data_IF_639298142447
#
_entry.id   IF_639298142447
#
_cell.length_a   1.000
_cell.length_b   1.000
_cell.length_c   1.000
_cell.angle_alpha   90.00
_cell.angle_beta   90.00
_cell.angle_gamma   90.00
#
_symmetry.space_group_name_H-M   'P 1'
#
loop_
_entity.id
_entity.type
_entity.pdbx_description
1 polymer ?
#
# COMPACT_ATOMS: atom_id res chain seq x y z
N UNK A 1 14.11 -14.16 16.00
CA UNK A 1 13.71 -13.82 14.93
C UNK A 1 12.53 -12.91 15.52
N UNK A 2 11.85 -11.96 14.58
CA UNK A 2 10.27 -11.23 14.98
C UNK A 2 9.70 -12.18 14.06
N UNK A 3 8.23 -12.46 14.62
CA UNK A 3 6.88 -12.05 14.38
C UNK A 3 6.09 -10.93 14.37
N UNK A 4 5.47 -10.22 13.96
CA UNK A 4 4.63 -9.51 13.82
C UNK A 4 3.50 -9.41 13.20
N UNK A 5 2.58 -8.37 13.74
CA UNK A 5 1.70 -7.63 12.53
C UNK A 5 1.44 -6.17 12.34
N UNK A 6 1.81 -5.46 11.38
CA UNK A 6 1.51 -4.01 11.50
C UNK A 6 0.15 -3.56 10.51
N UNK A 7 -0.26 -2.21 11.32
CA UNK A 7 -1.59 -1.31 10.82
C UNK A 7 -1.45 -0.55 10.83
N UNK A 8 -1.83 0.26 9.39
CA UNK A 8 -1.45 1.68 8.97
C UNK A 8 -2.52 2.27 7.93
N UNK A 9 -2.00 4.13 8.02
CA UNK A 9 -2.67 4.25 6.68
C UNK A 9 -2.07 4.67 5.72
N UNK A 10 -2.17 5.05 4.22
CA UNK A 10 -1.53 5.35 3.60
C UNK A 10 -1.96 6.75 2.69
N UNK A 11 -1.10 7.56 2.54
CA UNK A 11 -1.90 8.80 1.88
C UNK A 11 -0.67 8.91 0.22
N UNK A 12 -1.89 9.75 -0.85
CA UNK A 12 -0.72 9.22 -2.00
C UNK A 12 -1.79 8.09 -2.67
N UNK A 13 -1.41 7.68 -4.07
CA UNK A 13 -2.22 6.65 -4.63
C UNK A 13 -1.69 6.47 -6.30
N UNK A 14 -2.29 5.88 -6.38
CA UNK A 14 -1.98 5.29 -7.89
C UNK A 14 -3.34 5.63 -8.85
N UNK A 15 -3.23 6.19 -10.11
CA UNK A 15 -4.73 6.80 -10.76
C UNK A 15 -5.19 5.29 -11.36
N UNK A 16 -6.28 4.72 -10.64
CA UNK A 16 -6.65 3.61 -10.80
C UNK A 16 -8.22 3.70 -11.41
N UNK A 17 -8.29 3.36 -13.08
CA UNK A 17 -8.95 3.37 -14.05
C UNK A 17 -9.00 4.31 -14.76
N UNK A 18 -10.37 4.40 -15.84
CA UNK A 18 -10.52 5.20 -17.15
C UNK A 18 -10.66 6.01 -16.39
N UNK A 19 -10.52 7.88 -16.67
CA UNK A 19 -10.74 8.94 -16.31
C UNK A 19 -12.62 9.06 -16.79
N UNK A 20 -13.17 9.41 -15.61
CA UNK A 20 -14.51 9.56 -15.92
C UNK A 20 -15.01 10.82 -16.18
N UNK A 21 -15.85 10.99 -17.04
CA UNK A 21 -16.13 12.54 -17.53
C UNK A 21 -17.05 12.95 -16.72
N UNK A 22 -16.97 13.63 -15.70
CA UNK A 22 -18.55 14.43 -15.35
C UNK A 22 -18.68 15.65 -16.19
N UNK A 23 -19.91 15.54 -16.83
CA UNK A 23 -20.73 16.76 -17.15
C UNK A 23 -21.12 17.42 -16.23
N UNK A 24 -20.63 18.79 -15.91
CA UNK A 24 -21.18 19.48 -14.90
C UNK A 24 -21.28 20.92 -15.57
N UNK A 25 -22.11 21.91 -15.96
CA UNK A 25 -22.47 23.41 -16.06
C UNK A 25 -21.37 23.38 -17.56
N UNK A 26 -21.43 22.74 -18.66
CA UNK A 26 -20.88 22.61 -19.58
C UNK A 26 -19.60 21.88 -20.05
N UNK A 27 -18.70 21.92 -18.72
CA UNK A 27 -17.17 22.03 -18.75
C UNK A 27 -17.11 20.42 -18.54
N UNK A 28 -16.44 19.70 -19.44
CA UNK A 28 -15.62 18.28 -19.38
C UNK A 28 -14.56 18.12 -18.87
N UNK A 29 -14.66 17.61 -17.63
CA UNK A 29 -13.81 17.16 -16.87
C UNK A 29 -13.01 15.94 -16.37
N UNK A 30 -11.99 15.58 -17.21
CA UNK A 30 -11.57 13.94 -16.78
C UNK A 30 -11.02 14.20 -15.31
N UNK A 31 -11.57 13.24 -14.42
CA UNK A 31 -11.46 13.04 -12.99
C UNK A 31 -10.54 11.40 -13.19
N UNK A 32 -9.29 11.93 -12.79
CA UNK A 32 -8.71 10.65 -12.37
C UNK A 32 -9.30 9.78 -11.25
N UNK A 33 -9.71 8.42 -10.68
CA UNK A 33 -9.57 8.17 -9.62
C UNK A 33 -8.75 7.65 -9.11
N UNK A 34 -8.09 8.26 -8.14
CA UNK A 34 -6.86 8.06 -6.94
C UNK A 34 -7.38 7.16 -6.23
N UNK A 35 -6.15 5.65 -5.84
CA UNK A 35 -6.72 5.06 -4.47
C UNK A 35 -5.95 5.86 -3.09
N UNK A 36 -6.40 7.17 -3.09
CA UNK A 36 -6.34 7.58 -2.03
C UNK A 36 -6.52 7.34 -0.42
N UNK A 37 -5.77 7.34 0.49
CA UNK A 37 -6.22 7.05 1.77
C UNK A 37 -6.08 5.63 2.07
N UNK A 38 -5.45 4.63 1.43
CA UNK A 38 -5.42 3.04 2.35
C UNK A 38 -5.43 3.15 3.27
N UNK A 39 -6.45 2.34 4.15
CA UNK A 39 -6.00 1.25 5.44
C UNK A 39 -5.25 -0.09 4.86
N UNK A 40 -4.40 -0.46 5.77
CA UNK A 40 -3.60 -1.58 5.46
C UNK A 40 -3.19 -2.75 6.79
N UNK A 41 -3.40 -3.96 6.74
CA UNK A 41 -2.77 -4.93 7.46
C UNK A 41 -1.60 -5.58 7.17
N UNK A 42 -0.75 -5.61 7.59
CA UNK A 42 0.23 -6.83 6.96
C UNK A 42 0.94 -7.72 8.56
N UNK A 43 0.91 -9.04 8.07
CA UNK A 43 2.00 -9.67 8.82
C UNK A 43 3.46 -9.57 8.24
N UNK A 44 4.09 -9.38 9.65
CA UNK A 44 5.66 -9.10 8.92
C UNK A 44 6.40 -10.09 9.86
N UNK A 45 7.37 -10.67 9.01
CA UNK A 45 8.52 -11.92 9.52
C UNK A 45 9.55 -10.72 9.54
N UNK A 46 10.49 -10.72 10.66
CA UNK A 46 11.86 -10.54 10.13
C UNK A 46 12.79 -11.19 11.04
N UNK A 47 14.48 -11.49 10.32
CA UNK A 47 14.71 -12.06 10.64
C UNK A 47 16.61 -11.12 10.39
N UNK A 48 17.04 -11.21 11.21
CA UNK A 48 18.08 -10.59 11.85
C UNK A 48 19.59 -11.02 11.64
N UNK A 49 20.66 -11.06 10.06
CA UNK A 49 21.56 -12.18 10.46
C UNK A 49 22.72 -11.89 10.68
N UNK A 50 22.49 -9.81 11.01
CA UNK A 50 23.73 -9.53 11.74
C UNK A 50 23.14 -9.04 12.53
N UNK A 51 24.21 -8.37 13.60
CA UNK A 51 23.49 -7.13 14.95
C UNK A 51 22.82 -5.95 14.37
N UNK A 52 23.32 -5.59 13.14
CA UNK A 52 23.16 -4.45 12.21
C UNK A 52 22.14 -4.36 11.04
N UNK A 53 21.51 -5.65 11.11
CA UNK A 53 21.03 -5.61 9.36
C UNK A 53 20.25 -7.06 9.55
N UNK A 54 19.24 -6.82 8.85
CA UNK A 54 18.51 -8.36 8.42
C UNK A 54 17.48 -8.21 7.17
N UNK A 55 16.68 -9.06 7.41
CA UNK A 55 15.52 -9.59 6.29
C UNK A 55 14.09 -8.80 6.73
N UNK A 56 13.49 -8.25 6.35
CA UNK A 56 11.77 -8.15 6.54
C UNK A 56 11.05 -8.78 5.57
N UNK A 57 9.98 -9.94 5.70
CA UNK A 57 8.79 -10.17 4.91
C UNK A 57 7.73 -9.62 5.44
N UNK A 58 7.03 -8.70 4.37
CA UNK A 58 5.56 -8.80 4.75
C UNK A 58 4.64 -9.16 3.83
N UNK A 59 3.38 -9.96 4.42
CA UNK A 59 2.64 -10.01 3.52
C UNK A 59 0.82 -9.61 3.75
N UNK A 60 0.17 -8.94 3.39
CA UNK A 60 -1.00 -8.27 3.78
C UNK A 60 -1.81 -7.87 2.87
N UNK A 61 -2.79 -6.83 3.57
CA UNK A 61 -3.93 -6.24 2.48
C UNK A 61 -4.05 -4.97 2.73
N UNK A 62 -4.02 -4.35 1.37
CA UNK A 62 -4.46 -2.92 1.21
C UNK A 62 -6.16 -2.45 1.34
N UNK A 63 -7.06 -1.37 1.30
CA UNK A 63 -8.24 -1.60 1.18
C UNK A 63 -8.64 0.12 1.29
N UNK A 64 -9.51 0.77 0.68
CA UNK A 64 -10.33 1.49 1.08
C UNK A 64 -11.76 2.11 0.44
N UNK A 65 -12.67 2.37 1.59
CA UNK A 65 -14.00 2.26 1.05
C UNK A 65 -14.44 3.51 1.50
N UNK A 66 -15.43 3.91 0.77
CA UNK A 66 -15.54 5.31 0.52
C UNK A 66 -17.03 5.65 -0.23
N UNK A 67 -18.06 5.85 1.00
CA UNK A 67 -19.33 5.38 0.77
C UNK A 67 -20.04 6.87 1.37
N UNK A 68 -20.78 7.72 0.03
CA UNK A 68 -21.33 9.06 -0.05
C UNK A 68 -23.09 8.72 -0.64
N UNK A 69 -23.69 9.42 -0.28
CA UNK A 69 -24.83 9.67 -1.53
C UNK A 69 -25.22 9.50 -2.93
N UNK A 70 -23.93 10.25 -3.04
CA UNK A 70 -23.55 10.19 -4.78
C UNK A 70 -22.39 9.09 -5.04
N UNK A 71 -22.36 7.76 -4.36
CA UNK A 71 -21.63 6.58 -5.01
C UNK A 71 -21.11 6.29 -4.03
N UNK A 72 -20.46 5.01 -4.37
CA UNK A 72 -19.43 3.56 -3.49
C UNK A 72 -18.43 3.47 -4.29
N UNK A 73 -17.29 3.42 -3.78
CA UNK A 73 -15.96 2.72 -4.23
C UNK A 73 -15.34 2.14 -3.27
N UNK A 74 -14.79 1.13 -3.75
CA UNK A 74 -14.15 0.35 -2.99
C UNK A 74 -12.62 0.01 -4.06
N UNK A 75 -11.80 0.08 -2.92
CA UNK A 75 -10.46 -0.50 -3.24
C UNK A 75 -9.63 -1.55 -2.93
N UNK A 76 -9.08 -2.65 -3.49
CA UNK A 76 -8.60 -3.57 -2.36
C UNK A 76 -7.18 -4.03 -3.43
N UNK A 77 -6.26 -4.90 -2.34
CA UNK A 77 -4.74 -5.36 -3.12
C UNK A 77 -4.73 -6.21 -2.00
N UNK A 78 -3.61 -7.20 -2.46
CA UNK A 78 -2.69 -7.76 -1.76
C UNK A 78 -1.35 -7.29 -1.77
N UNK A 79 -0.70 -7.63 -0.85
CA UNK A 79 0.81 -7.55 -1.02
C UNK A 79 1.49 -7.94 -0.39
N UNK A 80 3.23 -8.15 -1.03
CA UNK A 80 4.48 -8.70 -0.37
C UNK A 80 5.37 -7.80 -0.78
N UNK A 81 6.34 -7.71 0.51
CA UNK A 81 7.41 -7.19 0.10
C UNK A 81 8.76 -7.97 0.53
N UNK A 82 10.46 -7.44 -0.02
CA UNK A 82 10.89 -8.00 0.92
C UNK A 82 12.02 -6.84 1.29
N UNK A 83 12.39 -6.53 2.47
CA UNK A 83 13.05 -5.29 2.92
C UNK A 83 14.51 -5.72 3.92
N UNK A 84 15.46 -5.90 2.84
CA UNK A 84 16.74 -5.50 3.65
C UNK A 84 16.62 -4.69 4.36
N UNK A 85 16.68 -4.57 5.95
CA UNK A 85 17.32 -3.28 6.45
C UNK A 85 18.28 -3.49 7.21
N UNK A 86 18.58 -2.20 7.85
CA UNK A 86 19.93 -1.89 8.72
C UNK A 86 19.56 -1.52 9.84
N UNK A 87 19.66 -1.59 10.94
CA UNK A 87 19.84 -1.23 12.27
C UNK A 87 20.59 -0.53 12.78
N UNK A 88 20.62 0.94 13.38
CA UNK A 88 21.11 1.84 14.18
C UNK A 88 21.05 1.11 15.35
N UNK A 89 22.57 1.35 16.29
CA UNK A 89 22.05 1.21 17.74
C UNK A 89 20.92 1.92 18.33
N UNK A 90 20.54 2.54 18.08
CA UNK A 90 19.22 3.10 18.98
C UNK A 90 17.81 2.88 17.95
N UNK A 91 17.67 1.40 17.94
CA UNK A 91 16.30 0.80 17.65
C UNK A 91 16.04 1.23 16.43
N UNK A 92 16.37 2.13 15.91
CA UNK A 92 16.11 2.62 14.53
C UNK A 92 16.58 1.80 12.86
N UNK A 93 15.31 1.38 12.51
CA UNK A 93 15.63 0.44 10.97
C UNK A 93 15.01 1.35 9.89
N UNK A 94 15.57 1.13 9.07
CA UNK A 94 15.69 1.79 7.60
C UNK A 94 16.46 0.09 6.56
N UNK A 95 15.52 -0.03 5.37
CA UNK A 95 15.01 -0.61 4.16
C UNK A 95 14.97 -0.16 2.90
N UNK A 96 15.21 -0.67 2.30
CA UNK A 96 14.82 -0.40 0.75
C UNK A 96 14.55 -1.85 0.13
N UNK A 97 13.73 -2.41 -0.78
CA UNK A 97 13.11 -3.62 -1.27
C UNK A 97 12.68 -3.40 -2.12
N UNK A 98 11.92 -4.93 -2.83
CA UNK A 98 10.89 -5.06 -3.95
C UNK A 98 9.69 -4.77 -3.10
N UNK A 99 8.73 -4.60 -3.92
CA UNK A 99 6.90 -4.79 -3.30
C UNK A 99 6.51 -5.52 -4.76
N UNK A 100 5.27 -6.40 -4.57
CA UNK A 100 4.62 -7.03 -5.31
C UNK A 100 3.08 -6.55 -4.98
N UNK A 101 2.08 -6.25 -5.66
CA UNK A 101 0.54 -5.97 -5.77
C UNK A 101 -0.08 -7.20 -6.31
N UNK A 102 -1.03 -8.17 -5.79
CA UNK A 102 -2.12 -9.12 -6.61
C UNK A 102 -3.39 -9.24 -6.39
N UNK A 103 -4.33 -9.66 -6.91
CA UNK A 103 -6.18 -9.79 -6.73
C UNK A 103 -5.88 -8.02 -6.23
N UNK A 104 -5.68 -7.15 -7.27
CA UNK A 104 -6.03 -5.56 -7.04
C UNK A 104 -7.56 -5.54 -8.11
N UNK A 105 -8.40 -5.17 -6.93
CA UNK A 105 -9.27 -4.59 -7.41
C UNK A 105 -10.35 -3.50 -6.82
N UNK A 106 -10.77 -2.95 -8.06
CA UNK A 106 -11.51 -1.80 -8.03
C UNK A 106 -13.03 -1.73 -8.55
N UNK A 107 -13.69 -1.21 -7.82
CA UNK A 107 -15.43 -1.02 -8.04
C UNK A 107 -15.82 0.62 -7.38
N UNK A 108 -17.07 1.03 -8.41
CA UNK A 108 -17.33 1.71 -8.12
C UNK A 108 -18.66 1.88 -9.13
N UNK A 109 -19.28 1.88 -7.51
CA UNK A 109 -21.30 2.35 -7.78
C UNK A 109 -21.43 3.31 -7.96
N UNK A 110 -22.11 4.07 -9.37
CA UNK A 110 -22.60 5.48 -9.14
C UNK A 110 -23.95 5.50 -9.50
N UNK A 111 -24.83 6.63 -8.70
CA UNK A 111 -25.94 5.89 -8.90
C UNK A 111 -26.41 6.77 -10.05
N UNK A 112 -26.13 7.87 -11.08
CA UNK A 112 -26.16 8.19 -12.59
C UNK A 112 -25.37 7.49 -13.38
N UNK A 113 -24.74 6.43 -13.25
CA UNK A 113 -23.97 5.77 -13.76
C UNK A 113 -23.75 4.19 -13.95
N UNK A 114 -23.04 3.84 -15.11
CA UNK A 114 -22.86 2.21 -15.05
C UNK A 114 -22.03 1.89 -13.72
N UNK A 115 -21.94 0.73 -13.26
CA UNK A 115 -21.19 -0.12 -12.45
C UNK A 115 -19.82 0.16 -12.68
N UNK A 116 -19.12 0.84 -12.29
CA UNK A 116 -17.46 0.12 -12.65
C UNK A 116 -16.49 -1.00 -11.97
N UNK A 117 -16.42 -2.24 -12.34
CA UNK A 117 -16.15 -3.41 -11.97
C UNK A 117 -14.58 -3.42 -12.66
N UNK A 118 -13.30 -3.16 -12.31
CA UNK A 118 -11.94 -3.47 -12.58
C UNK A 118 -11.61 -4.52 -11.99
N UNK A 119 -10.68 -5.29 -12.21
CA UNK A 119 -9.37 -5.87 -11.76
C UNK A 119 -8.07 -5.91 -12.81
N UNK A 120 -7.37 -5.98 -11.84
CA UNK A 120 -5.71 -5.31 -12.26
C UNK A 120 -4.99 -6.69 -12.17
N UNK A 121 -3.99 -6.70 -13.03
CA UNK A 121 -3.19 -7.70 -13.25
C UNK A 121 -2.05 -7.01 -11.85
N UNK A 122 -1.12 -8.46 -11.69
CA UNK A 122 0.04 -8.19 -11.04
C UNK A 122 1.01 -6.93 -11.12
N UNK A 123 1.55 -6.42 -10.24
CA UNK A 123 2.58 -5.33 -10.41
C UNK A 123 3.71 -5.56 -9.60
N UNK A 124 4.56 -4.76 -9.58
CA UNK A 124 5.85 -4.77 -9.40
C UNK A 124 6.28 -3.00 -8.93
N UNK A 125 6.42 -3.35 -7.83
CA UNK A 125 7.50 -1.74 -7.42
C UNK A 125 8.72 -1.95 -6.44
N UNK A 126 8.96 -0.83 -5.50
CA UNK A 126 9.97 -0.44 -5.20
C UNK A 126 9.10 0.34 -3.27
N UNK A 127 9.97 -0.99 -2.47
CA UNK A 127 9.48 0.61 -1.31
C UNK A 127 10.53 0.26 -0.06
N UNK A 128 10.27 1.57 0.28
CA UNK A 128 10.92 2.00 1.57
C UNK A 128 10.39 2.24 2.65
N UNK A 129 11.07 1.74 4.15
CA UNK A 129 10.57 1.24 5.44
C UNK A 129 11.51 1.86 5.81
N UNK A 130 11.00 3.12 7.04
CA UNK A 130 11.51 3.60 8.35
C UNK A 130 10.91 3.51 9.44
N UNK A 131 11.54 2.48 10.53
CA UNK A 131 11.09 2.17 11.52
C UNK A 131 11.35 2.30 12.91
N UNK A 132 11.24 2.61 13.74
CA UNK A 132 11.62 2.62 15.49
C UNK A 132 10.98 1.25 15.52
N UNK A 133 11.33 0.70 16.78
CA UNK A 133 11.34 -0.73 17.28
C UNK A 133 12.32 -0.83 18.69
N UNK A 134 11.73 -0.35 19.38
CA UNK A 134 13.07 -0.17 20.19
C UNK A 134 13.31 -1.71 20.99
N UNK A 135 14.34 -1.74 21.31
CA UNK A 135 15.06 -3.20 21.68
C UNK A 135 14.33 -4.50 22.90
N UNK A 136 13.48 -2.95 23.48
CA UNK A 136 12.73 -3.38 24.91
C UNK A 136 11.34 -3.91 24.97
N UNK A 137 10.83 -3.47 23.87
CA UNK A 137 8.99 -3.14 23.78
C UNK A 137 8.89 -4.32 22.34
N UNK A 138 7.52 -4.50 21.97
CA UNK A 138 7.00 -5.22 20.96
C UNK A 138 6.36 -4.47 20.50
N UNK A 139 6.13 -3.28 20.72
CA UNK A 139 5.62 -2.23 19.69
C UNK A 139 6.66 -1.71 18.46
N UNK A 140 6.22 -1.30 17.09
CA UNK A 140 6.89 -0.82 16.40
C UNK A 140 6.04 0.34 15.74
N UNK A 141 6.96 1.62 15.38
CA UNK A 141 6.11 2.51 14.49
C UNK A 141 7.02 3.06 13.58
N UNK A 142 6.21 2.80 12.57
CA UNK A 142 6.98 3.11 11.24
C UNK A 142 6.34 4.28 10.28
N UNK A 143 6.99 4.33 9.04
CA UNK A 143 7.16 5.56 7.94
C UNK A 143 7.46 4.46 6.54
N UNK A 144 6.90 4.57 5.73
CA UNK A 144 7.14 3.90 4.23
C UNK A 144 6.88 4.64 3.21
N UNK A 145 7.61 4.72 2.24
CA UNK A 145 7.64 4.91 1.14
C UNK A 145 7.09 4.26 0.10
N UNK A 146 6.75 3.94 -1.11
CA UNK A 146 6.15 3.58 -2.32
C UNK A 146 6.48 3.97 -3.58
N UNK A 147 6.68 3.06 -4.29
CA UNK A 147 6.62 3.32 -5.98
C UNK A 147 6.39 1.95 -6.49
N UNK A 148 5.05 2.28 -7.40
CA UNK A 148 4.55 0.83 -7.93
C UNK A 148 4.11 1.26 -9.83
N UNK A 149 4.42 0.24 -10.42
CA UNK A 149 4.22 0.50 -11.72
C UNK A 149 3.11 -1.04 -12.09
N UNK A 150 2.12 -0.76 -12.57
CA UNK A 150 1.01 -1.90 -13.30
C UNK A 150 1.03 -1.65 -14.44
N UNK A 151 1.37 -2.92 -15.16
CA UNK A 151 1.00 -2.95 -16.54
C UNK A 151 0.08 -3.93 -16.87
N UNK A 152 -1.02 -2.87 -17.52
CA UNK A 152 -2.44 -3.64 -17.92
C UNK A 152 -2.04 -4.49 -19.01
N UNK A 153 -2.74 -5.15 -19.02
CA UNK A 153 -3.19 -6.00 -20.09
C UNK A 153 -3.30 -5.61 -21.44
N UNK A 154 -3.70 -4.40 -22.22
CA UNK A 154 -3.59 -3.57 -23.01
C UNK A 154 -2.25 -2.42 -23.22
N UNK A 155 -1.47 -2.84 -22.13
CA UNK A 155 -0.02 -2.20 -22.78
C UNK A 155 -0.23 -0.60 -21.81
N UNK A 156 -1.45 -0.33 -21.38
CA UNK A 156 -1.78 1.06 -20.25
C UNK A 156 -0.59 0.92 -19.30
N UNK A 157 0.40 1.39 -18.84
CA UNK A 157 1.29 1.45 -17.40
C UNK A 157 0.34 2.76 -16.62
N UNK A 158 -0.05 2.47 -15.51
CA UNK A 158 -0.29 3.00 -14.26
C UNK A 158 0.89 2.90 -13.32
N UNK A 159 1.64 4.13 -13.04
CA UNK A 159 2.30 4.45 -11.99
C UNK A 159 1.66 5.10 -10.62
N UNK A 160 2.07 4.78 -9.44
CA UNK A 160 1.26 5.38 -8.14
C UNK A 160 2.22 5.24 -7.17
N UNK A 161 2.51 6.23 -6.36
CA UNK A 161 3.25 6.39 -5.21
C UNK A 161 2.35 6.67 -3.62
N UNK A 162 2.66 6.19 -3.00
CA UNK A 162 2.09 6.64 -1.80
C UNK A 162 3.03 6.75 -0.44
N UNK A 163 3.04 7.26 0.23
CA UNK A 163 3.38 7.09 2.02
C UNK A 163 2.09 6.87 3.04
N UNK A 164 3.26 6.16 3.81
CA UNK A 164 2.35 5.47 4.96
C UNK A 164 3.03 5.46 6.47
N UNK A 165 1.65 5.73 7.07
CA UNK A 165 2.12 5.91 8.52
C UNK A 165 1.66 4.49 9.08
N UNK A 166 2.70 3.47 9.84
CA UNK A 166 1.68 2.81 11.08
C UNK A 166 2.05 2.55 12.16
N UNK A 167 1.78 1.35 12.88
CA UNK A 167 2.24 1.04 14.01
C UNK A 167 2.02 -0.47 14.03
N UNK A 168 3.04 -1.43 14.94
CA UNK A 168 3.07 -2.59 14.90
C UNK A 168 3.03 -3.38 16.24
N UNK A 169 2.67 -4.48 16.04
CA UNK A 169 3.40 -5.57 17.42
C UNK A 169 4.04 -6.66 16.40
N UNK A 170 5.68 -6.39 17.36
CA UNK A 170 6.32 -7.74 16.37
C UNK A 170 6.94 -8.77 18.25
N UNK A 171 7.00 -9.94 18.28
CA UNK A 171 7.16 -10.29 18.96
C UNK A 171 8.58 -11.22 18.63
N UNK A 172 9.77 -11.43 19.64
CA UNK A 172 10.32 -12.53 19.93
C UNK A 172 10.41 -13.64 19.53
N UNK A 173 10.96 -14.53 18.99
CA UNK A 173 11.49 -15.78 18.69
C UNK A 173 12.28 -16.24 18.92
#
# INVERSE_FOLDING_TARGET
MQLGGIYGVSYGGEEIGPSVTVNGNGLTSKMSVRSGNLYFWMARVAVNINPRGGMMIDLGRHWHHYDEDDGDVQFSRYRVSVIPFYRDHHSLRWGIGPTFDFDTKYQADLPSRASIRESFDSAFGIIADLSYDPLETFYTAGVRAQWINYQGSQGTNVSGSHIAVYIGIELDY
#
